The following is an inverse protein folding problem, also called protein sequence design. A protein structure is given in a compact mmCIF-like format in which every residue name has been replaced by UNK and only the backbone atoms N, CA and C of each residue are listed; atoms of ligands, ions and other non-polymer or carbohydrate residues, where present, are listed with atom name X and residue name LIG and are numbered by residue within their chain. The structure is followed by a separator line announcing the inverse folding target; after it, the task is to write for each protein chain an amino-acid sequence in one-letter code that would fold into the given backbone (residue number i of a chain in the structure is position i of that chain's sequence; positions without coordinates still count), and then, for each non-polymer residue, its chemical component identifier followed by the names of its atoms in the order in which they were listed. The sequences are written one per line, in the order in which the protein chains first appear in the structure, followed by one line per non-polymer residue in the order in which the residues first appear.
data_IF_025888166015
#
_entry.id   IF_025888166015
#
_cell.length_a   1.000
_cell.length_b   1.000
_cell.length_c   1.000
_cell.angle_alpha   90.00
_cell.angle_beta   90.00
_cell.angle_gamma   90.00
#
_symmetry.space_group_name_H-M   'P 1'
#
loop_
_entity.id
_entity.type
_entity.pdbx_description
1 polymer ?
#
# COMPACT_ATOMS: atom_id res chain seq x y z
N UNK A 1 -16.10 3.65 17.26
CA UNK A 1 -16.87 2.27 16.94
C UNK A 1 -14.90 1.88 16.73
N UNK A 2 -14.78 0.59 17.21
CA UNK A 2 -13.81 0.11 16.51
C UNK A 2 -13.64 0.02 15.10
N UNK A 3 -12.47 0.03 14.61
CA UNK A 3 -11.90 -0.11 13.14
C UNK A 3 -12.45 -1.71 13.02
N UNK A 4 -12.88 -1.72 11.90
CA UNK A 4 -13.55 -3.61 11.48
C UNK A 4 -11.66 -3.96 10.58
N UNK A 5 -11.58 -4.94 11.96
CA UNK A 5 -10.68 -5.48 11.60
C UNK A 5 -10.50 -7.16 10.88
N UNK A 6 -11.54 -7.24 9.94
CA UNK A 6 -11.25 -8.23 9.10
C UNK A 6 -12.53 -7.95 7.64
N UNK A 7 -12.36 -8.98 6.51
CA UNK A 7 -12.80 -8.30 5.66
C UNK A 7 -13.18 -10.03 4.76
N UNK A 8 -14.21 -10.05 3.77
CA UNK A 8 -14.36 -11.39 2.84
C UNK A 8 -13.19 -11.67 2.16
N UNK A 9 -12.67 -12.91 2.68
CA UNK A 9 -11.79 -13.29 1.54
C UNK A 9 -12.17 -13.12 -0.28
N UNK A 10 -13.52 -13.34 -0.41
CA UNK A 10 -14.12 -12.80 -1.49
C UNK A 10 -14.10 -11.89 -2.49
N UNK A 11 -13.71 -10.86 -1.57
CA UNK A 11 -13.58 -9.14 -1.87
C UNK A 11 -12.57 -9.32 -2.06
N UNK A 12 -11.21 -9.92 -1.83
CA UNK A 12 -9.98 -10.01 -1.92
C UNK A 12 -9.16 -10.80 -3.32
N UNK A 13 -10.06 -11.05 -4.44
CA UNK A 13 -9.19 -12.24 -5.32
C UNK A 13 -7.68 -11.51 -5.43
N UNK A 14 -7.13 -12.35 -5.67
CA UNK A 14 -4.97 -12.19 -6.35
C UNK A 14 -5.43 -10.43 -6.96
N UNK A 15 -4.92 -10.03 -6.97
CA UNK A 15 -4.31 -8.28 -7.35
C UNK A 15 -5.16 -7.42 -6.31
N UNK A 16 -6.38 -7.79 -5.83
CA UNK A 16 -7.00 -7.16 -5.44
C UNK A 16 -6.54 -6.38 -4.28
N UNK A 17 -7.01 -4.91 -3.84
CA UNK A 17 -6.45 -3.98 -2.01
C UNK A 17 -7.83 -3.18 -2.10
N UNK A 18 -7.89 -3.76 -0.92
CA UNK A 18 -9.51 -3.31 -0.05
C UNK A 18 -9.31 -1.93 0.93
N UNK A 19 -10.01 -1.61 1.23
CA UNK A 19 -10.36 -0.68 2.82
C UNK A 19 -10.57 -1.49 4.20
N UNK A 20 -9.66 -1.46 5.00
CA UNK A 20 -10.37 -2.07 6.42
C UNK A 20 -9.93 -0.88 7.72
N UNK A 21 -10.92 -0.27 7.90
CA UNK A 21 -10.51 0.73 8.76
C UNK A 21 -9.05 1.81 8.42
N UNK A 22 -8.57 2.17 8.53
CA UNK A 22 -6.95 2.51 8.56
C UNK A 22 -6.07 1.71 7.59
N UNK A 23 -6.70 0.47 7.11
CA UNK A 23 -5.72 -0.19 6.93
C UNK A 23 -5.94 -0.46 5.05
N UNK A 24 -5.12 -0.75 4.34
CA UNK A 24 -5.02 -0.99 2.44
C UNK A 24 -5.01 -2.24 2.71
N UNK A 25 -6.02 -3.09 2.88
CA UNK A 25 -5.43 -5.23 2.51
C UNK A 25 -5.32 -5.55 1.27
N UNK A 26 -4.45 -6.08 0.95
CA UNK A 26 -4.34 -6.73 -0.44
C UNK A 26 -4.13 -8.37 -0.71
N UNK A 27 -3.96 -8.68 -1.63
CA UNK A 27 -4.02 -10.34 -1.91
C UNK A 27 -2.99 -10.28 -3.37
N UNK A 28 -1.82 -10.69 -2.48
CA UNK A 28 -0.53 -10.77 -4.00
C UNK A 28 -0.20 -12.62 -3.77
N UNK A 29 -0.66 -12.58 -5.01
CA UNK A 29 -1.27 -13.97 -5.29
C UNK A 29 -1.40 -15.29 -4.53
N UNK A 30 -2.31 -14.84 -3.66
CA UNK A 30 -2.53 -15.84 -2.38
C UNK A 30 -1.73 -15.61 -0.82
N UNK A 31 -0.90 -14.35 -0.76
CA UNK A 31 -0.60 -14.09 0.17
C UNK A 31 -0.96 -12.37 0.23
N UNK A 32 -1.77 -12.59 1.97
CA UNK A 32 -2.25 -11.57 2.42
C UNK A 32 -1.36 -10.43 2.77
N UNK A 33 -1.89 -9.27 2.60
CA UNK A 33 -1.12 -8.34 3.22
C UNK A 33 -2.13 -7.14 4.32
N UNK A 34 -1.67 -6.43 4.77
CA UNK A 34 -1.97 -5.13 5.42
C UNK A 34 -1.19 -4.23 5.94
N UNK A 35 -1.02 -3.14 5.15
CA UNK A 35 -0.40 -1.94 5.56
C UNK A 35 -1.20 -0.76 5.67
N UNK A 36 -0.87 0.43 6.38
CA UNK A 36 -1.53 1.79 6.46
C UNK A 36 -2.11 2.10 5.52
N UNK A 37 -3.44 3.06 5.45
CA UNK A 37 -3.69 3.09 3.87
C UNK A 37 -3.12 4.56 3.25
N UNK A 38 -2.49 5.39 4.01
CA UNK A 38 -1.93 6.75 3.89
C UNK A 38 -0.44 7.03 3.17
N UNK A 39 -0.67 7.06 1.94
CA UNK A 39 0.18 6.98 1.17
C UNK A 39 1.45 8.65 1.99
N UNK A 40 2.78 8.13 2.52
CA UNK A 40 3.72 8.68 2.56
C UNK A 40 4.43 9.95 2.13
N UNK A 41 4.03 10.39 1.16
CA UNK A 41 4.16 10.97 -0.01
C UNK A 41 2.92 12.54 0.11
N UNK A 42 1.92 11.93 0.15
CA UNK A 42 0.50 12.99 -0.69
C UNK A 42 -1.18 12.71 0.70
N UNK A 43 -0.23 11.39 1.71
CA UNK A 43 -1.75 10.96 1.98
C UNK A 43 -3.12 10.51 1.10
N UNK A 44 -2.75 9.96 0.17
CA UNK A 44 -3.40 8.68 -1.32
C UNK A 44 -4.23 7.77 -0.31
N UNK A 45 -5.23 7.54 -0.96
CA UNK A 45 -5.45 6.05 0.05
C UNK A 45 -5.45 5.03 -0.87
N UNK A 46 -4.53 4.36 -0.24
CA UNK A 46 -3.37 3.49 -0.77
C UNK A 46 -4.39 1.69 -0.99
N UNK A 47 -5.96 1.62 -0.26
CA UNK A 47 -6.92 1.07 -0.59
C UNK A 47 -7.15 1.20 -1.87
N UNK A 48 -6.92 2.06 -2.57
CA UNK A 48 -7.63 2.37 -3.90
C UNK A 48 -6.31 2.28 -5.17
N UNK A 49 -5.09 1.83 -4.45
CA UNK A 49 -3.89 1.39 -5.31
C UNK A 49 -4.03 -0.11 -6.10
N UNK A 50 -2.71 -0.73 -6.62
CA UNK A 50 -2.80 -1.73 -7.35
C UNK A 50 -1.29 -2.52 -6.62
N UNK A 51 -1.05 -3.56 -7.14
CA UNK A 51 -0.56 -4.41 -6.82
C UNK A 51 0.55 -4.37 -7.96
N UNK A 52 1.73 -4.27 -7.93
CA UNK A 52 2.37 -4.56 -9.05
C UNK A 52 3.18 -5.77 -9.76
N UNK A 53 4.14 -5.68 -10.93
CA UNK A 53 4.41 -7.70 -10.77
C UNK A 53 5.87 -7.99 -10.02
N UNK A 54 5.82 -7.15 -9.06
CA UNK A 54 6.96 -7.44 -8.22
C UNK A 54 6.66 -7.62 -6.67
N UNK A 55 5.01 -7.41 -6.82
CA UNK A 55 3.95 -7.84 -5.70
C UNK A 55 4.47 -6.54 -4.61
N UNK A 56 4.40 -5.16 -5.10
CA UNK A 56 4.50 -3.81 -4.63
C UNK A 56 3.54 -3.29 -4.90
N UNK A 57 2.85 -2.24 -3.28
CA UNK A 57 1.61 -1.79 -3.45
C UNK A 57 1.76 -0.36 -4.40
N UNK A 58 1.22 -0.12 -5.04
CA UNK A 58 1.50 1.06 -6.13
C UNK A 58 0.49 1.82 -5.36
N UNK A 59 0.81 3.34 -5.41
CA UNK A 59 0.17 4.57 -4.85
C UNK A 59 -0.95 5.39 -6.12
N UNK A 60 -2.47 5.39 -6.14
CA UNK A 60 -3.25 5.46 -7.04
C UNK A 60 -2.90 7.18 -7.75
N UNK A 61 -1.81 8.22 -7.22
CA UNK A 61 -1.96 9.30 -7.33
C UNK A 61 -0.43 9.27 -8.69
N UNK A 62 0.63 8.79 -7.90
CA UNK A 62 2.06 9.09 -8.76
C UNK A 62 3.10 8.11 -8.29
N UNK A 63 2.50 6.79 -8.75
CA UNK A 63 2.90 5.47 -8.38
C UNK A 63 4.08 5.69 -7.74
N UNK A 64 4.21 5.94 -6.34
CA UNK A 64 5.39 5.42 -5.20
C UNK A 64 4.65 3.96 -5.03
N UNK A 65 5.95 3.19 -4.85
CA UNK A 65 5.87 1.93 -4.67
C UNK A 65 6.21 1.31 -3.24
N UNK A 66 5.24 0.62 -2.48
CA UNK A 66 5.76 0.19 -1.28
C UNK A 66 6.19 -1.26 -1.12
N UNK A 67 7.28 -1.92 -0.30
CA UNK A 67 6.92 -3.55 -0.04
C UNK A 67 6.23 -3.46 0.76
N UNK A 68 5.08 -4.53 0.68
CA UNK A 68 3.85 -4.71 1.42
C UNK A 68 4.33 -5.55 2.82
N UNK A 69 5.23 -6.13 3.11
CA UNK A 69 6.34 -6.86 4.34
C UNK A 69 6.68 -6.10 5.11
N UNK A 70 7.35 -5.24 4.65
CA UNK A 70 8.20 -4.16 5.73
C UNK A 70 7.56 -2.96 6.12
N UNK A 71 6.42 -2.59 4.60
CA UNK A 71 5.94 -0.82 4.56
C UNK A 71 6.99 0.15 3.79
N UNK A 72 8.35 -0.57 3.37
CA UNK A 72 8.90 0.27 2.89
C UNK A 72 8.65 1.51 1.66
N UNK A 73 9.09 2.21 0.91
CA UNK A 73 8.59 2.91 -0.28
C UNK A 73 10.36 2.42 -0.96
N UNK A 74 9.69 1.39 -1.80
CA UNK A 74 11.15 0.79 -2.60
C UNK A 74 11.33 1.86 -3.95
N UNK A 75 10.11 2.74 -4.44
CA UNK A 75 10.16 3.48 -5.42
C UNK A 75 9.64 4.70 -5.19
N UNK A 76 9.74 5.87 -5.17
CA UNK A 76 9.35 7.07 -4.77
C UNK A 76 8.08 7.73 -5.65
N UNK A 77 7.55 8.66 -5.58
CA UNK A 77 6.39 9.06 -6.30
C UNK A 77 7.06 9.54 -7.96
N UNK A 78 6.16 9.61 -8.84
CA UNK A 78 6.61 9.45 -10.32
C UNK A 78 6.03 10.80 -10.58
N UNK A 79 6.31 11.75 -11.35
CA UNK A 79 6.04 13.05 -11.93
C UNK A 79 5.29 14.32 -11.37
N UNK A 80 5.22 15.59 -11.90
CA UNK A 80 4.57 16.50 -11.60
C UNK A 80 4.41 17.18 -13.10
N UNK A 81 3.91 18.04 -13.26
CA UNK A 81 3.40 18.62 -14.64
C UNK A 81 4.19 17.54 -15.96
N UNK A 82 3.56 16.75 -16.29
CA UNK A 82 4.30 15.79 -17.64
C UNK A 82 5.08 15.20 -18.11
N UNK A 83 6.20 15.48 -17.21
CA UNK A 83 7.32 14.97 -16.69
C UNK A 83 7.84 13.72 -16.81
N UNK A 84 7.90 12.43 -17.23
CA UNK A 84 8.42 10.93 -17.00
C UNK A 84 9.34 10.86 -16.12
N UNK A 85 9.99 11.85 -15.85
CA UNK A 85 11.33 11.79 -15.11
C UNK A 85 11.14 12.17 -13.67
N UNK A 86 12.22 11.69 -12.44
CA UNK A 86 12.37 12.22 -11.20
C UNK A 86 12.90 13.32 -11.38
N UNK A 87 11.88 14.16 -10.43
CA UNK A 87 11.96 15.43 -10.05
C UNK A 87 13.63 15.62 -9.46
N UNK A 88 14.75 16.18 -9.36
CA UNK A 88 15.84 16.27 -8.98
C UNK A 88 15.38 16.98 -7.80
N UNK A 89 16.10 16.59 -6.49
CA UNK A 89 15.97 17.33 -5.90
C UNK A 89 14.93 16.57 -4.49
N UNK A 90 13.58 17.14 -5.25
CA UNK A 90 12.04 16.69 -4.68
C UNK A 90 11.62 15.37 -4.37
N UNK A 91 12.18 14.47 -5.19
CA UNK A 91 12.29 12.77 -5.14
C UNK A 91 13.02 11.78 -4.52
N UNK A 92 14.29 12.78 -4.04
CA UNK A 92 15.27 12.62 -3.31
C UNK A 92 14.60 12.80 -2.11
N UNK A 93 14.43 14.47 -1.76
CA UNK A 93 13.58 14.40 -0.48
C UNK A 93 12.55 13.44 0.44
N UNK A 94 11.43 13.25 -0.64
CA UNK A 94 10.56 12.49 -0.73
C UNK A 94 10.76 11.19 -0.58
N UNK A 95 11.93 10.93 -0.95
CA UNK A 95 12.00 9.32 -0.43
C UNK A 95 13.19 9.36 0.74
N UNK A 96 13.68 10.28 1.28
CA UNK A 96 14.32 10.24 2.45
C UNK A 96 13.22 10.20 3.74
N UNK A 97 12.97 11.36 3.42
CA UNK A 97 11.60 11.55 4.37
C UNK A 97 10.35 10.32 4.45
N UNK A 98 10.37 9.60 3.24
CA UNK A 98 9.37 8.70 3.58
C UNK A 98 10.09 7.27 4.18
N UNK A 99 11.69 7.02 3.81
CA UNK A 99 12.32 5.95 4.34
C UNK A 99 12.15 5.81 5.76
N UNK A 100 12.24 7.11 6.17
CA UNK A 100 12.00 7.27 8.10
C UNK A 100 10.37 7.24 8.10
N UNK A 101 9.58 7.11 7.73
CA UNK A 101 8.20 6.92 7.76
C UNK A 101 8.04 5.86 7.06
N UNK A 102 7.78 4.82 7.08
CA UNK A 102 7.62 3.35 6.08
C UNK A 102 5.89 3.64 6.49
N UNK A 103 5.09 2.81 5.99
CA UNK A 103 3.62 2.54 6.38
C UNK A 103 3.88 1.23 7.18
N UNK A 104 2.62 0.98 8.51
CA UNK A 104 2.76 0.36 9.06
C UNK A 104 2.16 -0.62 9.09
N UNK A 105 3.11 -2.43 8.98
CA UNK A 105 2.42 -3.56 8.49
C UNK A 105 2.03 -3.55 9.97
N UNK A 106 0.50 -4.95 9.43
CA UNK A 106 -0.13 -5.37 10.32
C UNK A 106 -0.51 -6.83 9.65
N UNK A 107 -0.58 -7.94 10.49
CA UNK A 107 -0.57 -9.77 10.10
C UNK A 107 -1.80 -9.69 9.37
N UNK A 108 -2.20 -9.75 8.20
CA UNK A 108 -3.36 -10.51 7.61
C UNK A 108 -3.42 -12.00 7.27
N UNK A 109 -4.47 -12.63 7.83
CA UNK A 109 -4.12 -14.14 7.67
C UNK A 109 -5.15 -15.18 7.17
N UNK A 110 -6.01 -15.47 6.56
CA UNK A 110 -7.04 -16.64 5.76
C UNK A 110 -7.35 -17.30 7.22
N UNK A 111 -8.66 -16.61 7.68
CA UNK A 111 -9.49 -17.63 8.76
C UNK A 111 -10.89 -18.01 8.51
N UNK A 112 -10.87 -19.17 7.22
CA UNK A 112 -11.70 -19.84 6.87
C UNK A 112 -12.42 -18.59 5.70
N UNK A 113 -13.57 -18.60 6.00
CA UNK A 113 -13.85 -16.99 4.71
C UNK A 113 -13.45 -16.14 4.80
N UNK A 114 -12.96 -15.53 5.88
CA UNK A 114 -12.37 -14.18 6.08
C UNK A 114 -11.09 -13.79 5.47
N UNK A 115 -10.42 -12.48 5.70
CA UNK A 115 -9.17 -12.23 6.07
C UNK A 115 -9.40 -11.36 7.38
N UNK A 116 -8.52 -11.53 8.16
CA UNK A 116 -8.50 -11.24 9.50
C UNK A 116 -7.10 -10.45 9.93
N UNK A 117 -7.03 -9.38 10.40
CA UNK A 117 -6.09 -8.61 10.47
C UNK A 117 -5.55 -8.72 12.02
N UNK A 118 -4.50 -9.37 12.08
CA UNK A 118 -4.08 -9.35 13.60
C UNK A 118 -2.97 -8.58 13.96
#
# INVERSE_FOLDING_TARGET
MPDPDRIPAADLPPGAVRRVGKWAVGNRDGEYFAVSRRCRHQLADMSKGSIDRNGCLVCPWHGARYDVRTGEMVEGPRGILGYHGPTPGYTQFVRAYARRLRLRVRRAVRRGDDVVLE
#
